data_IF_629485395574
#
_entry.id   IF_629485395574
#
_cell.length_a   1.000
_cell.length_b   1.000
_cell.length_c   1.000
_cell.angle_alpha   90.00
_cell.angle_beta   90.00
_cell.angle_gamma   90.00
#
_symmetry.space_group_name_H-M   'P 1'
#
loop_
_entity.id
_entity.type
_entity.pdbx_description
1 polymer ?
#
# COMPACT_ATOMS: atom_id res chain seq x y z
N UNK A 1 -6.45 -13.24 1.55
CA UNK A 1 -6.06 -13.98 3.03
C UNK A 1 -7.88 -14.29 3.82
N UNK A 2 -8.23 -15.59 3.82
CA UNK A 2 -10.03 -15.65 4.68
C UNK A 2 -9.92 -15.05 6.23
N UNK A 3 -10.57 -14.33 6.25
CA UNK A 3 -11.60 -14.16 7.63
C UNK A 3 -12.00 -15.85 8.48
N UNK A 4 -11.27 -16.02 9.18
CA UNK A 4 -11.75 -17.57 9.40
C UNK A 4 -13.03 -16.88 10.98
N UNK A 5 -12.29 -16.29 11.84
CA UNK A 5 -13.07 -16.10 13.19
C UNK A 5 -12.72 -14.75 14.09
N UNK A 6 -13.71 -14.13 14.84
CA UNK A 6 -13.41 -13.48 15.17
C UNK A 6 -13.89 -13.92 16.85
N UNK A 7 -13.07 -13.29 18.00
CA UNK A 7 -13.39 -13.52 19.59
C UNK A 7 -13.24 -12.33 19.87
N UNK A 8 -14.45 -12.06 20.78
CA UNK A 8 -14.66 -10.94 21.59
C UNK A 8 -14.27 -11.42 23.09
N UNK A 9 -13.25 -10.87 23.79
CA UNK A 9 -13.04 -11.12 25.15
C UNK A 9 -13.79 -10.35 26.08
N UNK A 10 -13.85 -10.66 27.17
CA UNK A 10 -14.71 -10.19 28.24
C UNK A 10 -14.32 -7.93 28.38
N UNK A 11 -13.43 -8.01 28.51
CA UNK A 11 -12.96 -6.78 28.46
C UNK A 11 -12.75 -6.18 27.00
N UNK A 12 -13.99 -5.68 26.14
CA UNK A 12 -13.69 -5.03 24.90
C UNK A 12 -12.95 -5.22 23.79
N UNK A 13 -12.09 -6.38 24.06
CA UNK A 13 -10.97 -6.79 23.26
C UNK A 13 -11.81 -7.11 21.67
N UNK A 14 -11.39 -7.06 20.84
CA UNK A 14 -11.33 -7.89 19.75
C UNK A 14 -10.44 -8.85 18.70
N UNK A 15 -10.23 -9.51 19.02
CA UNK A 15 -9.05 -10.64 18.55
C UNK A 15 -9.59 -11.34 16.60
N UNK A 16 -9.15 -10.82 15.48
CA UNK A 16 -9.38 -11.29 14.45
C UNK A 16 -8.62 -12.75 13.77
N UNK A 17 -9.06 -13.84 13.73
CA UNK A 17 -8.60 -14.81 13.08
C UNK A 17 -8.44 -15.00 11.43
N UNK A 18 -7.22 -15.58 11.21
CA UNK A 18 -6.89 -15.46 9.53
C UNK A 18 -6.58 -17.12 9.12
N UNK A 19 -6.70 -17.50 7.92
CA UNK A 19 -5.93 -18.32 7.64
C UNK A 19 -4.06 -18.16 7.29
N UNK A 20 -3.39 -18.60 7.94
CA UNK A 20 -2.14 -18.53 8.31
C UNK A 20 -0.87 -18.76 6.61
N UNK A 21 -0.67 -17.37 6.26
CA UNK A 21 0.07 -17.47 4.91
C UNK A 21 1.58 -17.54 5.20
N UNK A 22 2.47 -18.60 4.76
CA UNK A 22 3.33 -18.96 5.26
C UNK A 22 4.92 -18.48 4.46
N UNK A 23 4.76 -17.31 3.37
CA UNK A 23 5.98 -16.74 3.07
C UNK A 23 5.70 -15.50 3.88
N UNK A 24 4.77 -14.76 4.90
CA UNK A 24 4.93 -13.94 5.78
C UNK A 24 4.24 -12.91 4.90
N UNK A 25 4.95 -11.39 5.40
CA UNK A 25 4.45 -10.14 4.83
C UNK A 25 5.55 -9.96 3.80
N UNK A 26 4.67 -8.61 2.70
CA UNK A 26 5.88 -8.44 2.27
C UNK A 26 7.37 -7.50 2.67
N UNK A 27 6.77 -7.18 3.63
CA UNK A 27 8.62 -6.33 4.58
C UNK A 27 9.07 -7.79 4.60
N UNK A 28 8.61 -8.97 4.98
CA UNK A 28 9.67 -10.12 5.62
C UNK A 28 10.84 -10.41 4.06
N UNK A 29 9.63 -10.13 3.23
CA UNK A 29 10.42 -10.33 1.76
C UNK A 29 11.79 -9.82 1.50
N UNK A 30 11.26 -8.04 1.30
CA UNK A 30 11.94 -7.18 1.48
C UNK A 30 13.22 -7.16 2.23
N UNK A 31 13.10 -7.54 3.73
CA UNK A 31 14.10 -7.64 4.35
C UNK A 31 14.97 -8.80 4.10
N UNK A 32 14.51 -9.80 3.37
CA UNK A 32 15.14 -10.72 2.79
C UNK A 32 16.11 -11.03 1.73
N UNK A 33 15.58 -10.08 0.92
CA UNK A 33 16.05 -8.86 -0.32
C UNK A 33 17.52 -8.24 -0.22
N UNK A 34 17.01 -7.45 1.00
CA UNK A 34 18.12 -6.67 1.23
C UNK A 34 19.26 -7.41 2.19
N UNK A 35 19.34 -8.76 3.23
CA UNK A 35 19.93 -9.34 3.29
C UNK A 35 20.91 -10.26 2.38
N UNK A 36 20.40 -10.04 1.34
CA UNK A 36 21.02 -11.42 0.22
C UNK A 36 20.29 -12.77 0.55
N UNK A 37 19.27 -13.09 1.64
CA UNK A 37 18.72 -14.40 1.73
C UNK A 37 17.57 -14.66 0.73
N UNK A 38 16.85 -13.85 -0.08
CA UNK A 38 16.16 -14.11 -1.14
C UNK A 38 16.20 -13.49 -2.24
N UNK A 39 16.42 -14.05 -3.21
CA UNK A 39 16.48 -13.27 -4.41
C UNK A 39 14.70 -12.84 -5.16
N UNK A 40 14.42 -12.08 -5.62
CA UNK A 40 13.11 -11.43 -5.99
C UNK A 40 13.36 -10.75 -7.46
N UNK A 41 13.43 -11.73 -8.27
CA UNK A 41 13.33 -10.71 -9.95
C UNK A 41 12.53 -9.87 -10.07
N UNK A 42 12.60 -8.89 -11.35
CA UNK A 42 11.71 -7.99 -11.81
C UNK A 42 10.27 -8.89 -11.90
N UNK A 43 10.30 -9.94 -12.61
CA UNK A 43 8.43 -10.23 -13.04
C UNK A 43 8.06 -10.62 -11.71
N UNK A 44 8.60 -11.49 -10.38
CA UNK A 44 7.84 -11.31 -9.07
C UNK A 44 7.62 -10.13 -8.71
N UNK A 45 8.19 -9.02 -8.58
CA UNK A 45 7.87 -7.43 -8.22
C UNK A 45 6.96 -6.72 -8.72
N UNK A 46 7.11 -7.12 -10.04
CA UNK A 46 5.63 -6.62 -11.31
C UNK A 46 4.81 -7.53 -11.13
N UNK A 47 5.09 -8.69 -10.70
CA UNK A 47 3.17 -9.78 -10.68
C UNK A 47 2.88 -9.16 -8.97
N UNK A 48 3.46 -9.26 -7.92
CA UNK A 48 3.61 -8.39 -6.72
C UNK A 48 2.53 -7.26 -6.55
N UNK A 49 3.49 -6.31 -7.53
CA UNK A 49 2.75 -4.76 -7.58
C UNK A 49 1.08 -5.06 -8.48
N UNK A 50 0.75 -5.82 -9.61
CA UNK A 50 0.01 -5.75 -10.44
C UNK A 50 -0.94 -6.31 -9.04
N UNK A 51 -0.82 -7.47 -8.36
CA UNK A 51 -1.77 -8.20 -7.28
C UNK A 51 -1.91 -7.46 -6.46
N UNK A 52 -0.98 -6.29 -5.90
CA UNK A 52 -1.84 -5.35 -4.77
C UNK A 52 -2.89 -4.23 -5.58
N UNK A 53 -2.48 -3.73 -6.36
CA UNK A 53 -3.40 -2.92 -7.66
C UNK A 53 -5.02 -3.64 -8.10
N UNK A 54 -4.81 -4.85 -8.28
CA UNK A 54 -6.18 -5.74 -8.55
C UNK A 54 -6.64 -5.48 -7.23
N UNK A 55 -5.92 -5.89 -6.01
CA UNK A 55 -6.76 -6.00 -4.30
C UNK A 55 -7.44 -4.85 -4.54
N UNK A 56 -6.50 -3.35 -4.64
CA UNK A 56 -7.27 -2.34 -4.50
C UNK A 56 -7.64 -1.87 -5.35
N UNK A 57 -7.85 -2.42 -6.58
CA UNK A 57 -9.10 -2.02 -7.91
C UNK A 57 -10.80 -3.45 -6.94
N UNK A 58 -10.38 -4.18 -6.72
CA UNK A 58 -11.72 -4.61 -6.29
C UNK A 58 -12.34 -3.78 -5.01
N UNK A 59 -11.32 -3.43 -4.07
CA UNK A 59 -11.90 -2.74 -2.89
C UNK A 59 -12.88 -1.58 -3.26
N UNK A 60 -12.19 -1.05 -4.00
CA UNK A 60 -11.97 0.64 -4.51
C UNK A 60 -13.68 0.62 -5.24
N UNK A 61 -13.79 -0.34 -6.08
CA UNK A 61 -15.04 -0.42 -7.53
C UNK A 61 -15.54 -1.83 -7.71
N UNK A 62 -15.30 -2.80 -6.68
CA UNK A 62 -16.04 -4.05 -7.17
C UNK A 62 -16.85 -4.04 -5.71
N UNK A 63 -16.45 -3.73 -4.64
CA UNK A 63 -16.98 -3.66 -3.22
C UNK A 63 -18.26 -2.91 -2.88
N UNK A 64 -19.23 -3.31 -2.93
CA UNK A 64 -20.34 -2.36 -2.30
C UNK A 64 -21.08 -2.87 -0.81
N UNK A 65 -20.78 -2.09 -0.29
CA UNK A 65 -20.24 -0.53 0.06
C UNK A 65 -18.47 -0.49 -0.81
N UNK A 66 -18.03 0.68 -1.03
CA UNK A 66 -16.77 0.67 -1.20
C UNK A 66 -16.40 0.69 0.13
N UNK A 67 -14.87 0.05 -0.22
CA UNK A 67 -13.71 -0.56 0.94
C UNK A 67 -12.33 0.56 0.34
N UNK A 68 -12.61 0.99 1.42
CA UNK A 68 -10.93 1.55 1.60
C UNK A 68 -10.02 0.72 2.53
N UNK A 69 -8.81 0.73 2.18
CA UNK A 69 -8.33 -0.18 2.67
C UNK A 69 -7.68 0.71 3.95
N UNK A 70 -7.09 1.93 4.05
CA UNK A 70 -6.77 2.85 5.40
C UNK A 70 -5.55 2.44 5.76
N UNK A 71 -5.03 1.35 5.94
CA UNK A 71 -3.44 0.87 6.03
C UNK A 71 -2.69 0.34 5.08
N UNK A 72 -2.96 0.38 4.44
CA UNK A 72 -2.22 -0.23 2.82
C UNK A 72 -0.82 0.16 3.36
N UNK A 73 0.54 -1.12 3.36
CA UNK A 73 1.92 -0.86 3.71
C UNK A 73 2.07 -2.42 3.35
N UNK A 74 3.75 -2.46 3.49
CA UNK A 74 4.37 -3.36 3.42
C UNK A 74 4.17 -4.80 4.22
N UNK A 75 3.79 -4.61 5.40
CA UNK A 75 3.41 -5.31 6.79
C UNK A 75 2.14 -6.02 6.59
N UNK A 76 1.20 -5.07 5.85
CA UNK A 76 -0.43 -5.56 5.78
C UNK A 76 -0.36 -6.23 4.04
N UNK A 77 0.33 -6.49 3.18
CA UNK A 77 0.44 -7.43 2.05
C UNK A 77 1.18 -8.70 2.14
N UNK A 78 0.19 -9.49 2.49
CA UNK A 78 0.96 -11.02 2.68
C UNK A 78 1.01 -11.84 1.12
N UNK A 79 2.29 -12.38 1.56
CA UNK A 79 2.68 -13.34 0.21
C UNK A 79 2.26 -14.59 0.91
N UNK A 80 2.05 -15.62 -0.58
CA UNK A 80 1.98 -16.99 -0.77
C UNK A 80 3.04 -17.67 -0.91
N UNK A 81 3.61 -18.81 -0.98
CA UNK A 81 4.24 -19.36 -1.60
C UNK A 81 5.12 -19.25 -3.53
N UNK A 82 3.41 -18.86 -3.81
CA UNK A 82 4.34 -18.68 -5.37
C UNK A 82 3.99 -16.91 -5.31
N UNK A 83 4.47 -16.81 -4.73
CA UNK A 83 4.58 -14.65 -4.49
C UNK A 83 3.35 -14.15 -4.80
N UNK A 84 2.24 -14.44 -4.92
CA UNK A 84 0.77 -13.64 -5.11
C UNK A 84 0.40 -13.11 -3.74
N UNK A 85 0.18 -12.00 -4.04
CA UNK A 85 -0.53 -11.41 -2.66
C UNK A 85 -1.43 -10.98 -2.21
N UNK A 86 -1.62 -11.08 -0.94
CA UNK A 86 -3.04 -11.23 -0.35
C UNK A 86 -3.14 -10.07 0.35
N UNK A 87 -3.94 -9.36 0.53
CA UNK A 87 -4.29 -8.02 1.33
C UNK A 87 -4.36 -8.43 2.89
N UNK A 88 -4.23 -8.21 3.81
CA UNK A 88 -4.43 -8.01 5.10
C UNK A 88 -5.19 -6.85 5.60
N UNK A 89 -6.11 -7.02 6.74
CA UNK A 89 -6.37 -6.17 7.55
C UNK A 89 -7.15 -4.91 6.61
N UNK A 90 -7.82 -4.89 5.84
CA UNK A 90 -8.38 -4.41 5.14
C UNK A 90 -9.74 -3.55 5.42
N UNK A 91 -9.61 -2.01 5.79
CA UNK A 91 -10.62 -1.43 6.43
C UNK A 91 -10.82 -1.69 8.02
N UNK A 92 -9.95 -2.29 8.58
CA UNK A 92 -9.84 -2.65 10.17
C UNK A 92 -9.40 -1.24 10.93
N UNK A 93 -8.62 -0.63 10.23
CA UNK A 93 -7.90 0.51 10.86
C UNK A 93 -9.40 1.29 10.97
N UNK A 94 -10.08 1.53 9.94
CA UNK A 94 -11.45 2.63 10.61
C UNK A 94 -12.31 2.03 11.07
N UNK A 95 -12.53 0.88 10.73
CA UNK A 95 -13.73 0.09 12.44
C UNK A 95 -12.76 0.40 13.88
N UNK A 96 -11.70 0.10 13.59
CA UNK A 96 -10.87 0.54 15.58
C UNK A 96 -11.12 2.39 15.36
N UNK A 97 -11.00 2.94 14.73
CA UNK A 97 -10.86 4.45 14.83
C UNK A 97 -12.52 4.35 15.34
N UNK A 98 -13.57 3.91 14.62
CA UNK A 98 -14.83 4.14 14.78
C UNK A 98 -14.98 3.39 16.55
N UNK A 99 -14.65 2.54 16.46
CA UNK A 99 -15.34 1.79 17.88
C UNK A 99 -14.52 2.82 19.34
N UNK A 100 -13.01 3.64 18.85
CA UNK A 100 -12.64 4.96 19.80
C UNK A 100 -13.49 5.81 19.78
N UNK A 101 -14.18 6.36 18.82
CA UNK A 101 -15.40 7.41 19.13
C UNK A 101 -16.39 6.66 19.85
N UNK A 102 -16.79 5.75 19.63
CA UNK A 102 -18.14 5.35 20.84
C UNK A 102 -17.90 5.79 22.08
N UNK A 103 -18.36 6.97 22.50
CA UNK A 103 -18.68 6.80 24.11
C UNK A 103 -18.68 5.88 25.28
N UNK A 104 -17.77 5.51 25.73
CA UNK A 104 -17.87 4.67 26.73
C UNK A 104 -19.12 5.25 27.99
N UNK A 105 -19.74 4.63 27.98
CA UNK A 105 -20.65 4.91 28.96
C UNK A 105 -22.17 5.94 29.06
N UNK A 106 -22.92 5.36 28.22
CA UNK A 106 -24.47 5.82 28.37
C UNK A 106 -24.84 5.35 30.23
N UNK A 107 -24.55 6.07 30.68
CA UNK A 107 -25.05 6.43 31.99
C UNK A 107 -26.03 7.52 31.98
N UNK A 108 -27.74 6.44 32.21
CA UNK A 108 -28.91 7.57 31.83
C UNK A 108 -28.40 9.11 32.35
N UNK A 109 -28.98 9.69 30.72
CA UNK A 109 -29.53 10.92 30.67
C UNK A 109 -30.04 11.14 29.36
N UNK A 110 -31.49 11.01 29.12
CA UNK A 110 -31.54 11.82 27.98
C UNK A 110 -31.44 12.48 26.65
N UNK A 111 -31.20 12.15 25.38
CA UNK A 111 -30.21 12.16 24.21
C UNK A 111 -30.97 13.95 23.66
N UNK A 112 -30.05 15.20 23.78
CA UNK A 112 -30.68 16.20 23.68
C UNK A 112 -29.44 15.74 21.86
N UNK A 113 -30.07 16.22 20.76
CA UNK A 113 -29.19 16.39 19.18
C UNK A 113 -28.28 17.56 19.47
N UNK A 114 -27.12 17.12 19.97
CA UNK A 114 -25.63 18.36 19.91
C UNK A 114 -25.12 18.28 18.71
N UNK A 115 -25.42 19.23 17.87
CA UNK A 115 -24.68 20.19 16.54
C UNK A 115 -23.29 19.68 16.61
N UNK A 116 -22.97 18.89 17.71
CA UNK A 116 -21.15 18.10 17.64
C UNK A 116 -21.38 16.84 17.05
N UNK A 117 -22.60 15.92 16.79
CA UNK A 117 -22.35 14.57 15.53
C UNK A 117 -21.10 15.06 14.56
N UNK A 118 -20.55 15.44 14.48
CA UNK A 118 -19.70 15.87 12.90
C UNK A 118 -17.94 15.46 13.42
N UNK A 119 -17.80 14.85 14.64
CA UNK A 119 -15.95 14.34 14.96
C UNK A 119 -16.04 12.83 14.20
N UNK A 120 -17.13 12.11 13.85
CA UNK A 120 -16.95 10.74 12.95
C UNK A 120 -17.01 11.28 11.67
N UNK A 121 -17.50 12.57 10.99
CA UNK A 121 -17.17 12.90 9.64
C UNK A 121 -16.19 13.59 9.40
N UNK A 122 -15.24 14.03 10.15
CA UNK A 122 -13.95 15.07 9.79
C UNK A 122 -13.09 14.53 9.54
N UNK A 123 -12.80 12.70 9.35
CA UNK A 123 -11.60 12.22 9.47
C UNK A 123 -11.73 11.54 8.22
N UNK A 124 -13.17 10.80 8.24
CA UNK A 124 -13.52 10.21 7.52
C UNK A 124 -13.68 11.18 5.75
N UNK A 125 -12.84 12.56 6.20
CA UNK A 125 -13.09 13.59 4.46
C UNK A 125 -11.75 13.66 4.09
N UNK A 126 -10.94 13.70 4.22
CA UNK A 126 -9.66 13.87 3.86
C UNK A 126 -9.06 12.28 3.87
N UNK A 127 -9.32 10.78 3.25
CA UNK A 127 -9.21 9.70 3.36
C UNK A 127 -10.03 9.50 2.22
N UNK A 128 -9.62 9.28 0.86
CA UNK A 128 -9.99 8.50 -0.18
C UNK A 128 -9.50 7.33 -1.04
N UNK A 129 -9.52 7.07 -1.26
CA UNK A 129 -9.37 6.04 -2.28
C UNK A 129 -8.19 6.18 -3.10
N UNK A 130 -7.66 7.57 -3.52
CA UNK A 130 -6.36 8.07 -3.62
C UNK A 130 -5.22 8.03 -2.69
N UNK A 131 -5.45 8.12 -0.98
CA UNK A 131 -4.54 7.71 0.22
C UNK A 131 -4.02 6.52 -0.23
N UNK A 132 -5.19 5.45 -0.54
CA UNK A 132 -4.68 3.96 -0.67
C UNK A 132 -3.54 4.14 -2.03
N UNK A 133 -3.97 4.54 -3.02
CA UNK A 133 -3.33 5.02 -3.80
C UNK A 133 -1.71 5.45 -3.80
N UNK A 134 -1.66 6.43 -3.51
CA UNK A 134 -0.40 6.95 -2.32
C UNK A 134 0.44 5.95 -1.51
N UNK A 135 -0.70 4.69 -0.67
CA UNK A 135 0.46 3.87 -0.36
C UNK A 135 0.83 3.04 -1.11
N UNK A 136 0.32 2.98 -2.43
CA UNK A 136 0.75 1.55 -3.21
C UNK A 136 2.03 2.21 -4.10
N UNK A 137 1.79 3.65 -4.08
CA UNK A 137 3.19 4.31 -4.50
C UNK A 137 4.12 4.12 -3.60
N UNK A 138 4.44 4.09 -2.65
CA UNK A 138 5.27 3.29 -1.85
C UNK A 138 6.22 2.24 -1.68
N UNK A 139 4.85 1.46 -1.95
CA UNK A 139 5.11 -0.17 -2.09
C UNK A 139 5.55 -0.49 -3.13
N UNK A 140 5.33 0.45 -4.60
CA UNK A 140 5.90 0.26 -5.61
C UNK A 140 7.40 0.67 -5.80
N UNK A 141 7.33 1.71 -5.33
CA UNK A 141 8.94 2.19 -5.11
C UNK A 141 9.85 1.64 -4.55
N UNK A 142 9.58 0.78 -2.92
CA UNK A 142 10.27 -0.09 -2.08
C UNK A 142 10.67 -1.37 -3.12
N UNK A 143 9.68 -2.12 -4.02
CA UNK A 143 9.60 -2.71 -4.61
C UNK A 143 10.89 -2.60 -6.57
N UNK A 144 10.74 -1.74 -6.44
CA UNK A 144 11.71 -0.98 -8.01
C UNK A 144 13.19 -1.06 -6.98
N UNK A 145 13.30 -0.40 -6.06
CA UNK A 145 14.35 0.38 -5.26
C UNK A 145 14.92 -0.73 -4.90
N UNK A 146 14.19 -1.69 -4.06
CA UNK A 146 15.34 -2.58 -3.23
C UNK A 146 15.32 -2.24 -1.43
N UNK A 147 14.87 -0.62 -1.37
CA UNK A 147 14.90 0.70 0.09
C UNK A 147 14.18 0.51 0.81
N UNK A 148 14.42 0.44 1.93
CA UNK A 148 13.38 0.97 3.03
C UNK A 148 12.44 1.87 2.52
N UNK A 149 11.26 1.77 2.26
CA UNK A 149 10.32 3.10 2.50
C UNK A 149 10.50 4.14 3.46
N UNK A 150 11.13 3.94 4.66
CA UNK A 150 11.58 4.86 5.73
C UNK A 150 13.06 5.55 6.15
N UNK A 151 13.66 5.09 5.08
CA UNK A 151 14.81 5.46 4.78
C UNK A 151 15.21 6.94 4.63
N UNK A 152 15.91 7.75 4.99
CA UNK A 152 16.21 9.00 4.85
C UNK A 152 16.62 9.31 3.71
N UNK A 153 16.13 9.60 3.09
CA UNK A 153 17.13 9.65 1.96
C UNK A 153 18.13 11.19 1.68
N UNK A 154 18.87 10.93 1.29
CA UNK A 154 19.92 12.00 1.66
C UNK A 154 19.83 13.47 0.98
N UNK A 155 20.45 14.61 1.28
CA UNK A 155 20.06 16.16 1.06
C UNK A 155 20.79 16.02 -0.48
N UNK A 156 21.98 15.49 -1.17
CA UNK A 156 22.34 15.32 -2.26
C UNK A 156 21.56 14.41 -3.22
N UNK A 157 20.78 13.44 -3.17
CA UNK A 157 19.84 12.69 -4.00
C UNK A 157 18.62 13.72 -3.73
N UNK A 158 18.21 14.78 -3.19
CA UNK A 158 16.90 15.72 -3.00
C UNK A 158 16.04 15.93 -2.30
N UNK A 159 16.41 15.37 -0.63
CA UNK A 159 16.14 15.74 -0.15
C UNK A 159 14.52 15.42 0.41
N UNK A 160 14.20 14.30 1.61
CA UNK A 160 13.17 14.00 2.02
C UNK A 160 12.45 12.75 1.74
N UNK A 161 11.29 12.48 1.07
CA UNK A 161 10.72 11.22 0.76
C UNK A 161 11.05 10.42 -0.10
N UNK A 162 10.65 9.51 -0.59
CA UNK A 162 10.71 8.89 -1.69
C UNK A 162 9.94 9.53 -2.91
N UNK A 163 9.28 9.63 -2.41
CA UNK A 163 8.38 10.33 -3.69
C UNK A 163 9.12 11.26 -4.53
N UNK A 164 10.24 12.42 -3.44
CA UNK A 164 10.55 13.41 -3.92
C UNK A 164 11.87 12.92 -4.92
N UNK A 165 12.83 12.36 -4.48
CA UNK A 165 13.80 11.42 -4.65
C UNK A 165 13.54 11.00 -5.77
N UNK A 166 12.48 10.15 -5.86
CA UNK A 166 12.22 9.42 -7.58
C UNK A 166 11.66 10.63 -8.32
N UNK A 167 11.10 11.87 -8.07
CA UNK A 167 11.06 13.21 -9.08
C UNK A 167 11.86 13.61 -9.31
N UNK A 168 13.04 13.52 -8.66
CA UNK A 168 14.37 14.52 -8.64
C UNK A 168 15.31 13.22 -9.61
N UNK A 169 15.48 12.42 -9.83
CA UNK A 169 16.13 11.32 -10.61
C UNK A 169 14.95 11.57 -12.11
N UNK A 170 14.03 11.75 -11.90
CA UNK A 170 13.64 11.62 -13.40
C UNK A 170 13.31 12.88 -13.89
N UNK A 171 14.30 14.11 -13.04
CA UNK A 171 14.09 15.29 -13.99
C UNK A 171 15.37 15.22 -14.02
N UNK A 172 16.34 14.51 -13.03
CA UNK A 172 17.96 14.51 -13.86
C UNK A 172 18.24 13.68 -15.00
N UNK A 173 17.54 13.08 -15.05
CA UNK A 173 17.52 11.67 -15.99
C UNK A 173 18.22 10.92 -15.96
N UNK A 174 18.39 10.48 -14.43
CA UNK A 174 18.74 9.41 -13.87
C UNK A 174 18.25 8.27 -13.05
N UNK A 175 17.07 8.05 -13.83
CA UNK A 175 16.12 7.31 -13.42
C UNK A 175 16.54 5.73 -12.76
N UNK A 176 17.56 5.22 -13.99
CA UNK A 176 18.23 3.79 -13.67
C UNK A 176 18.89 3.64 -12.47
N UNK A 177 19.06 4.52 -12.17
CA UNK A 177 19.83 4.77 -10.44
C UNK A 177 19.23 4.31 -9.30
N UNK A 178 17.96 4.38 -9.63
CA UNK A 178 16.59 4.36 -8.69
C UNK A 178 16.77 2.63 -8.35
N UNK A 179 16.90 1.48 -9.47
CA UNK A 179 16.76 0.88 -9.87
C UNK A 179 17.64 -0.58 -8.66
N UNK A 180 17.31 -1.31 -8.72
CA UNK A 180 17.74 -2.05 -7.65
C UNK A 180 18.89 -3.11 -8.25
N UNK A 181 20.03 -2.56 -8.33
CA UNK A 181 21.13 -3.44 -8.91
C UNK A 181 20.99 -5.12 -9.15
N UNK A 182 20.38 -5.82 -7.95
CA UNK A 182 19.88 -7.48 -8.53
C UNK A 182 19.35 -7.90 -9.38
N UNK A 183 18.20 -6.68 -9.41
CA UNK A 183 17.22 -6.45 -11.04
C UNK A 183 17.35 -6.17 -12.22
N UNK A 184 18.27 -5.19 -11.95
CA UNK A 184 18.39 -4.48 -13.52
C UNK A 184 19.20 -5.26 -14.53
N UNK A 185 19.17 -6.68 -14.71
CA UNK A 185 20.24 -7.02 -15.44
C UNK A 185 19.65 -7.91 -16.43
N UNK A 186 18.38 -7.76 -16.84
CA UNK A 186 18.30 -8.69 -18.21
C UNK A 186 17.98 -7.38 -19.27
N UNK A 187 18.19 -7.63 -20.68
CA UNK A 187 17.99 -6.50 -21.49
C UNK A 187 16.26 -6.81 -21.38
N UNK A 188 15.35 -5.61 -21.75
CA UNK A 188 13.97 -5.80 -21.68
C UNK A 188 13.16 -5.44 -20.67
N UNK A 189 13.94 -6.17 -19.23
CA UNK A 189 12.96 -5.61 -18.33
C UNK A 189 13.36 -4.19 -17.91
N UNK A 190 14.30 -3.48 -18.18
CA UNK A 190 15.02 -2.31 -17.58
C UNK A 190 13.91 -1.17 -17.79
N UNK A 191 13.96 -1.23 -19.35
CA UNK A 191 12.43 -0.39 -19.99
C UNK A 191 10.82 -0.30 -19.10
N UNK A 192 10.42 -1.80 -18.93
CA UNK A 192 9.52 -1.71 -18.03
C UNK A 192 9.79 -1.27 -16.57
N UNK A 193 10.79 -1.38 -15.76
CA UNK A 193 11.03 -0.45 -14.86
C UNK A 193 11.49 0.45 -14.51
N UNK A 194 12.30 1.41 -16.16
CA UNK A 194 11.73 2.73 -15.84
C UNK A 194 10.20 3.26 -16.51
N UNK A 195 9.30 2.88 -16.56
CA UNK A 195 7.97 2.82 -16.99
C UNK A 195 7.34 2.46 -15.51
N UNK A 196 7.61 1.89 -15.04
CA UNK A 196 7.15 1.43 -13.67
C UNK A 196 7.69 2.67 -12.51
N UNK A 197 8.80 2.85 -12.21
CA UNK A 197 9.31 4.20 -11.56
C UNK A 197 7.92 5.53 -11.74
N UNK A 198 8.07 5.73 -13.34
CA UNK A 198 7.06 6.80 -13.59
C UNK A 198 5.42 6.10 -13.15
N UNK A 199 4.96 5.34 -12.70
CA UNK A 199 4.08 5.35 -12.10
C UNK A 199 4.07 5.32 -10.60
N UNK A 200 5.00 4.91 -10.33
CA UNK A 200 5.24 5.07 -8.49
C UNK A 200 5.31 6.80 -8.21
N UNK A 201 5.95 7.28 -9.06
CA UNK A 201 6.21 8.45 -9.27
C UNK A 201 4.49 9.58 -9.16
N UNK A 202 4.02 8.89 -9.80
CA UNK A 202 2.32 9.84 -10.44
C UNK A 202 1.48 9.04 -8.78
N UNK A 203 1.77 8.06 -8.52
CA UNK A 203 0.92 7.72 -7.64
C UNK A 203 1.40 8.23 -5.93
N UNK A 204 2.54 8.96 -5.70
CA UNK A 204 3.14 9.52 -5.39
C UNK A 204 3.08 11.20 -5.38
N UNK A 205 2.00 11.44 -5.83
CA UNK A 205 1.71 12.96 -5.85
C UNK A 205 1.43 13.79 -4.46
N UNK A 206 1.71 14.96 -4.46
CA UNK A 206 1.19 15.27 -3.21
C UNK A 206 -0.21 15.72 -3.30
N UNK A 207 -0.72 16.27 -4.49
CA UNK A 207 -2.16 16.22 -4.98
C UNK A 207 -2.75 14.65 -5.29
N UNK A 208 -3.80 14.59 -4.35
CA UNK A 208 -4.65 13.51 -4.49
C UNK A 208 -5.12 13.33 -6.09
N UNK A 209 -5.47 14.51 -6.97
CA UNK A 209 -6.30 14.48 -8.09
C UNK A 209 -5.42 14.29 -9.15
N UNK A 210 -4.04 14.53 -8.74
CA UNK A 210 -3.25 13.67 -9.63
C UNK A 210 -2.54 12.02 -9.46
N UNK A 211 -2.71 11.89 -8.81
CA UNK A 211 -3.11 10.09 -8.56
C UNK A 211 -3.84 9.53 -9.44
N UNK A 212 -3.82 8.31 -10.37
CA UNK A 212 -4.37 7.41 -10.79
C UNK A 212 -5.37 6.65 -10.04
N UNK A 213 -6.14 5.98 -10.50
CA UNK A 213 -7.16 5.14 -10.06
C UNK A 213 -6.88 4.16 -9.52
N UNK A 214 -7.56 3.07 -8.79
CA UNK A 214 -7.14 1.71 -8.99
C UNK A 214 -7.03 0.90 -10.13
N UNK A 215 -8.18 1.27 -10.99
CA UNK A 215 -8.61 0.76 -11.96
C UNK A 215 -7.61 1.28 -12.96
N UNK A 216 -6.90 2.33 -13.44
CA UNK A 216 -5.94 2.65 -14.24
C UNK A 216 -4.65 1.69 -13.48
N UNK A 217 -4.62 2.27 -12.42
CA UNK A 217 -3.31 2.01 -11.96
C UNK A 217 -3.12 0.45 -12.36
N UNK A 218 -4.33 -0.79 -12.08
CA UNK A 218 -4.08 -2.03 -12.57
C UNK A 218 -3.93 -2.53 -14.01
N UNK A 219 -4.28 -1.19 -14.59
CA UNK A 219 -4.41 -1.34 -15.97
C UNK A 219 -2.96 -1.16 -16.46
N UNK A 220 -2.51 0.17 -15.92
CA UNK A 220 -1.05 0.25 -15.97
C UNK A 220 0.13 -0.54 -16.33
N UNK A 221 -0.03 -1.22 -14.85
CA UNK A 221 0.81 -1.88 -14.55
C UNK A 221 1.14 -3.07 -15.99
N UNK A 222 -0.16 -4.07 -15.49
CA UNK A 222 -0.76 -5.27 -16.83
C UNK A 222 -0.16 -4.63 -18.19
N UNK A 223 0.11 -3.12 -18.43
CA UNK A 223 0.39 -3.52 -20.26
C UNK A 223 1.77 -3.31 -20.19
N UNK A 224 2.50 -3.44 -18.76
CA UNK A 224 4.03 -2.82 -18.80
C UNK A 224 4.83 -4.55 -19.70
N UNK A 225 4.40 -5.92 -19.72
CA UNK A 225 4.27 -6.96 -19.68
C UNK A 225 4.19 -7.24 -21.06
N UNK A 226 3.52 -6.06 -21.97
CA UNK A 226 3.12 -5.79 -23.48
C UNK A 226 3.49 -5.60 -24.54
N UNK A 227 5.30 -5.55 -24.00
CA UNK A 227 6.15 -4.71 -25.05
C UNK A 227 7.36 -6.31 -25.53
#
# INVERSE_FOLDING_TARGET
MSLRAYVRDSGERFSVVYDYVPGGSLEDALKKVRTGELKLGWDSRHRIAIGVAKGLRHLHFECSPRILHYDLKPTNVMLDEEFEPKLGDCGLARLLAMAELRPRNQSAATPRPSAYRVAGKIEDLWYTDKSDVFSFGVILGALLTGRDPHESFSEDAGGGNLGRWLRHLQQTGEVREALDKAIAGAEGEEEEMMMAVRIAIVCLSDLPADRPSSDELAAMLSQLHSF
#
